data_IF_943719090875
#
_entry.id   IF_943719090875
#
_cell.length_a   1.000
_cell.length_b   1.000
_cell.length_c   1.000
_cell.angle_alpha   90.00
_cell.angle_beta   90.00
_cell.angle_gamma   90.00
#
_symmetry.space_group_name_H-M   'P 1'
#
loop_
_entity.id
_entity.type
_entity.pdbx_description
1 polymer ?
#
# COMPACT_ATOMS: atom_id res chain seq x y z
N UNK A 1 12.82 -12.54 2.67
CA UNK A 1 11.68 -11.43 2.78
C UNK A 1 10.41 -12.31 3.49
N UNK A 2 9.48 -11.85 3.98
CA UNK A 2 8.57 -12.97 5.04
C UNK A 2 7.86 -13.57 3.24
N UNK A 3 7.14 -14.73 3.50
CA UNK A 3 6.48 -15.42 2.54
C UNK A 3 5.73 -15.36 2.92
N UNK A 4 4.88 -15.69 1.78
CA UNK A 4 2.91 -15.51 1.84
C UNK A 4 2.54 -16.19 3.06
N UNK A 5 3.07 -17.66 2.77
CA UNK A 5 2.83 -18.74 3.95
C UNK A 5 3.04 -18.05 5.47
N UNK A 6 4.21 -16.99 5.90
CA UNK A 6 4.58 -16.90 6.77
C UNK A 6 3.30 -15.42 7.59
N UNK A 7 2.93 -14.48 6.66
CA UNK A 7 1.79 -14.08 6.56
C UNK A 7 0.57 -14.55 6.85
N UNK A 8 0.01 -15.77 6.52
CA UNK A 8 -0.85 -16.30 6.40
C UNK A 8 -0.89 -17.06 7.83
N UNK A 9 0.30 -17.09 8.37
CA UNK A 9 0.52 -18.15 9.59
C UNK A 9 0.62 -17.26 10.76
N UNK A 10 1.30 -16.11 10.91
CA UNK A 10 1.28 -14.90 11.58
C UNK A 10 -0.28 -14.33 11.82
N UNK A 11 -1.28 -14.18 11.13
CA UNK A 11 -2.36 -13.49 11.22
C UNK A 11 -3.73 -14.07 11.11
N UNK A 12 -3.51 -15.59 10.76
CA UNK A 12 -4.46 -16.78 10.71
C UNK A 12 -4.36 -16.89 12.11
N UNK A 13 -3.74 -17.17 13.16
CA UNK A 13 -3.66 -17.40 14.41
C UNK A 13 -3.72 -16.73 15.32
N UNK A 14 -4.26 -15.16 15.39
CA UNK A 14 -3.68 -14.10 16.38
C UNK A 14 -5.13 -13.10 16.42
N UNK A 15 -5.92 -12.94 15.38
CA UNK A 15 -6.86 -12.08 15.51
C UNK A 15 -7.96 -12.16 14.89
N UNK A 16 -9.28 -12.38 15.32
CA UNK A 16 -10.36 -13.21 14.63
C UNK A 16 -10.85 -11.88 13.52
N UNK A 17 -10.37 -10.84 13.27
CA UNK A 17 -11.07 -9.29 12.82
C UNK A 17 -9.96 -9.19 11.48
N UNK A 18 -9.13 -10.09 11.58
CA UNK A 18 -8.37 -10.19 10.53
C UNK A 18 -8.20 -10.88 9.14
N UNK A 19 -8.43 -10.50 7.63
CA UNK A 19 -8.78 -10.46 6.90
C UNK A 19 -7.49 -12.17 6.04
N UNK A 20 -7.97 -12.73 4.87
CA UNK A 20 -7.01 -13.51 4.26
C UNK A 20 -6.19 -12.56 3.62
N UNK A 21 -4.93 -12.82 3.02
CA UNK A 21 -4.04 -12.23 2.48
C UNK A 21 -4.77 -12.75 0.70
N UNK A 22 -5.21 -10.85 0.67
CA UNK A 22 -6.31 -11.06 -0.65
C UNK A 22 -6.04 -9.81 -2.20
N UNK A 23 -6.27 -9.41 -2.38
CA UNK A 23 -6.14 -8.26 -3.75
C UNK A 23 -6.73 -6.93 -2.84
N UNK A 24 -5.99 -5.62 -3.06
CA UNK A 24 -6.40 -5.14 -2.55
C UNK A 24 -6.55 -4.16 -3.73
N UNK A 25 -8.35 -3.24 -3.88
CA UNK A 25 -9.44 -2.72 -4.73
C UNK A 25 -8.49 -1.39 -5.31
N UNK A 26 -8.66 -1.13 -6.26
CA UNK A 26 -8.18 -0.06 -6.85
C UNK A 26 -8.55 1.38 -7.02
N UNK A 27 -10.13 1.04 -5.80
CA UNK A 27 -10.71 1.60 -5.36
C UNK A 27 -10.37 2.51 -3.89
N UNK A 28 -10.00 1.76 -3.00
CA UNK A 28 -8.55 1.92 -1.81
C UNK A 28 -8.16 3.11 -1.78
N UNK A 29 -8.54 3.49 -0.54
CA UNK A 29 -8.01 5.36 -0.43
C UNK A 29 -6.30 5.25 -0.22
N UNK A 30 -5.55 4.17 -0.08
CA UNK A 30 -4.40 3.59 -0.26
C UNK A 30 -3.83 4.32 -2.21
N UNK A 31 -5.06 4.18 -2.81
CA UNK A 31 -4.69 4.16 -4.11
C UNK A 31 -4.54 5.87 -4.77
N UNK A 32 -5.01 6.81 -3.21
CA UNK A 32 -5.07 8.10 -3.36
C UNK A 32 -4.93 8.85 -2.78
N UNK A 33 -4.01 8.65 -1.58
CA UNK A 33 -3.26 9.14 -0.11
C UNK A 33 -2.96 10.11 -0.28
N UNK A 34 -2.58 10.64 -1.12
CA UNK A 34 -1.69 11.84 -2.12
C UNK A 34 -1.81 11.88 -3.39
N UNK A 35 -1.08 10.81 -4.09
CA UNK A 35 -0.72 11.10 -5.37
C UNK A 35 -2.01 10.33 -5.57
N UNK A 36 -2.82 10.12 -7.01
CA UNK A 36 -3.44 9.47 -7.52
C UNK A 36 -2.47 8.12 -8.74
N UNK A 37 -2.88 6.88 -8.33
CA UNK A 37 -2.12 6.29 -8.79
C UNK A 37 -3.47 4.78 -8.94
N UNK A 38 -3.31 4.54 -10.60
CA UNK A 38 -4.18 3.52 -11.27
C UNK A 38 -3.17 2.17 -10.73
N UNK A 39 -2.45 1.42 -10.98
CA UNK A 39 -1.83 0.45 -11.15
C UNK A 39 -0.40 0.74 -10.04
N UNK A 40 -0.04 -0.64 -9.80
CA UNK A 40 1.06 -0.57 -8.82
C UNK A 40 2.81 -0.51 -9.70
N UNK A 41 3.32 0.78 -9.32
CA UNK A 41 4.50 0.27 -10.20
C UNK A 41 5.77 -0.62 -9.53
N UNK A 42 6.52 -0.70 -10.24
CA UNK A 42 7.74 -1.12 -9.42
C UNK A 42 9.02 -1.33 -10.40
N UNK A 43 9.87 -2.39 -9.78
CA UNK A 43 11.12 -3.15 -10.64
C UNK A 43 10.97 -4.04 -11.61
N UNK A 44 10.16 -4.50 -11.45
CA UNK A 44 9.99 -5.99 -12.09
C UNK A 44 7.85 -6.01 -12.82
N UNK A 45 7.11 -6.22 -13.39
CA UNK A 45 6.33 -6.17 -13.46
C UNK A 45 5.10 -7.28 -13.27
N UNK A 46 5.24 -7.79 -11.95
CA UNK A 46 4.98 -9.40 -11.89
C UNK A 46 3.93 -9.73 -11.71
N UNK A 47 3.57 -8.28 -10.80
CA UNK A 47 1.56 -8.41 -10.83
C UNK A 47 1.07 -7.00 -10.93
N UNK A 48 -0.42 -6.79 -11.61
CA UNK A 48 -1.24 -5.59 -11.67
C UNK A 48 -2.11 -5.31 -10.35
N UNK A 49 -1.67 -5.58 -9.57
CA UNK A 49 -2.43 -5.36 -8.04
C UNK A 49 -1.48 -5.62 -6.93
N UNK A 50 -1.92 -4.89 -5.66
CA UNK A 50 -1.04 -5.41 -4.37
C UNK A 50 -2.05 -5.92 -3.74
N UNK A 51 -1.64 -6.89 -2.77
CA UNK A 51 -1.82 -7.62 -2.01
C UNK A 51 -2.01 -6.86 -0.50
N UNK A 52 -3.13 -7.86 0.13
CA UNK A 52 -3.19 -6.85 1.63
C UNK A 52 -3.53 -8.01 2.48
N UNK A 53 -3.73 -7.81 4.03
CA UNK A 53 -4.75 -8.10 4.89
C UNK A 53 -5.27 -6.92 5.93
N UNK A 54 -6.44 -6.91 6.05
CA UNK A 54 -7.02 -5.75 7.11
C UNK A 54 -7.31 -6.37 7.84
N UNK A 55 -7.00 -5.36 8.99
CA UNK A 55 -7.29 -5.79 10.47
C UNK A 55 -8.57 -5.03 11.02
N UNK A 56 -9.62 -5.24 11.55
CA UNK A 56 -10.70 -3.98 11.74
C UNK A 56 -11.23 -3.31 10.49
N UNK A 57 -11.10 -3.65 9.23
CA UNK A 57 -11.36 -2.90 8.42
C UNK A 57 -10.37 -1.95 7.60
N UNK A 58 -9.14 -1.80 8.53
CA UNK A 58 -8.26 -0.77 7.84
C UNK A 58 -7.10 -2.13 7.34
N UNK A 59 -6.07 -1.56 6.47
CA UNK A 59 -5.32 -2.35 5.97
C UNK A 59 -3.97 -2.48 6.60
N UNK A 60 -3.51 -3.46 6.96
CA UNK A 60 -2.85 -3.86 7.83
C UNK A 60 -1.27 -3.78 7.31
N UNK A 61 -1.37 -4.72 6.13
CA UNK A 61 -0.43 -5.27 5.36
C UNK A 61 -0.70 -5.21 4.20
N UNK A 62 0.55 -4.95 3.47
CA UNK A 62 0.98 -4.46 2.11
C UNK A 62 1.76 -4.81 1.17
N UNK A 63 1.53 -5.67 0.01
CA UNK A 63 2.65 -6.31 -0.44
C UNK A 63 2.77 -6.07 -1.86
N UNK A 64 3.85 -5.87 -2.13
CA UNK A 64 4.25 -5.60 -3.66
C UNK A 64 4.88 -6.60 -4.27
N UNK A 65 4.55 -7.59 -5.28
CA UNK A 65 4.97 -8.34 -5.93
C UNK A 65 6.29 -7.71 -6.75
N UNK A 66 5.84 -6.43 -7.06
CA UNK A 66 6.96 -5.53 -8.41
C UNK A 66 8.06 -5.20 -8.22
N UNK A 67 8.40 -5.66 -6.61
CA UNK A 67 9.60 -5.07 -6.15
C UNK A 67 9.74 -3.57 -5.81
N UNK A 68 8.89 -2.81 -5.33
CA UNK A 68 8.67 -1.36 -5.28
C UNK A 68 10.04 -0.76 -4.72
N UNK A 69 11.10 -1.34 -3.49
CA UNK A 69 11.94 -0.98 -3.05
C UNK A 69 13.07 -0.89 -4.03
N UNK A 70 13.13 -1.79 -4.65
CA UNK A 70 14.39 -2.12 -6.14
C UNK A 70 14.10 -1.15 -6.84
N UNK A 71 12.95 -0.32 -7.44
CA UNK A 71 12.60 1.02 -7.68
C UNK A 71 13.51 1.82 -7.44
N UNK A 72 13.02 2.25 -6.39
CA UNK A 72 13.22 3.66 -5.50
C UNK A 72 14.85 3.58 -5.20
N UNK A 73 15.60 2.29 -4.85
CA UNK A 73 17.31 2.11 -4.54
C UNK A 73 18.26 3.02 -5.39
N UNK A 74 19.00 3.43 -4.87
CA UNK A 74 19.86 4.48 -5.18
C UNK A 74 21.51 3.74 -4.52
N UNK A 75 22.13 4.06 -5.18
CA UNK A 75 23.73 3.70 -4.80
C UNK A 75 24.33 4.52 -4.24
N UNK A 76 25.77 4.32 -3.51
CA UNK A 76 26.25 5.75 -2.84
C UNK A 76 26.73 6.85 -3.01
N UNK A 77 26.84 6.83 -4.73
CA UNK A 77 26.69 8.02 -5.25
C UNK A 77 25.53 8.87 -6.03
N UNK A 78 24.56 8.29 -5.42
CA UNK A 78 23.16 8.90 -6.55
C UNK A 78 22.52 7.96 -7.73
N UNK A 79 23.52 7.41 -7.92
CA UNK A 79 22.97 6.44 -9.12
C UNK A 79 21.73 5.83 -8.79
N UNK A 80 20.89 5.00 -9.78
CA UNK A 80 20.13 4.33 -9.54
C UNK A 80 20.87 2.85 -9.47
N UNK A 81 20.33 1.75 -8.34
CA UNK A 81 21.30 0.47 -8.26
C UNK A 81 20.48 -0.59 -8.73
N UNK A 82 19.33 -0.46 -9.28
CA UNK A 82 18.63 -1.22 -10.33
C UNK A 82 18.10 -1.20 -11.53
N UNK A 83 18.01 -1.49 -13.05
CA UNK A 83 17.12 -1.11 -13.74
C UNK A 83 15.99 -1.57 -13.23
N UNK A 84 14.92 -0.50 -13.99
CA UNK A 84 13.44 -0.68 -13.74
C UNK A 84 13.08 -1.65 -15.15
N UNK A 85 12.71 -3.00 -15.50
CA UNK A 85 12.07 -3.26 -16.53
C UNK A 85 10.82 -2.47 -17.22
N UNK A 86 10.07 -3.24 -17.94
CA UNK A 86 9.31 -2.41 -18.72
C UNK A 86 8.36 -1.42 -18.54
N UNK A 87 8.87 -0.18 -19.02
CA UNK A 87 8.53 1.18 -18.17
C UNK A 87 8.75 2.12 -17.62
N UNK A 88 10.75 1.97 -17.67
CA UNK A 88 11.69 2.74 -17.56
C UNK A 88 11.29 3.69 -15.85
N UNK A 89 11.72 5.00 -16.23
CA UNK A 89 11.65 5.71 -15.70
C UNK A 89 9.84 5.86 -15.31
N UNK A 90 9.11 5.81 -15.92
CA UNK A 90 7.38 6.19 -15.80
C UNK A 90 7.13 4.96 -14.69
N UNK A 91 7.46 3.82 -14.71
CA UNK A 91 7.27 3.15 -13.57
C UNK A 91 8.09 3.27 -12.41
N UNK A 92 9.11 3.74 -12.20
CA UNK A 92 9.95 4.12 -10.89
C UNK A 92 9.31 5.24 -10.83
N UNK A 93 8.76 6.43 -11.46
CA UNK A 93 7.96 7.64 -10.41
C UNK A 93 6.58 6.78 -10.13
N UNK A 94 6.03 6.01 -10.93
CA UNK A 94 4.93 5.61 -9.85
C UNK A 94 5.14 4.36 -9.30
N UNK A 95 6.63 3.86 -8.78
CA UNK A 95 7.01 3.33 -7.68
C UNK A 95 6.83 4.50 -6.17
N UNK A 96 7.77 5.11 -6.75
CA UNK A 96 7.96 6.75 -5.67
C UNK A 96 6.05 6.82 -5.19
N UNK A 97 5.13 7.44 -6.28
CA UNK A 97 4.32 8.00 -6.21
C UNK A 97 3.13 6.96 -4.86
N UNK A 98 3.65 5.76 -4.78
CA UNK A 98 3.03 4.37 -4.41
C UNK A 98 3.85 4.16 -3.12
N UNK A 99 4.99 4.41 -3.20
CA UNK A 99 5.48 4.39 -2.04
C UNK A 99 5.24 5.51 -0.64
N UNK A 100 4.97 7.07 -1.28
CA UNK A 100 4.63 8.09 -0.64
C UNK A 100 3.48 7.65 -0.12
N UNK A 101 2.23 7.35 -0.89
CA UNK A 101 0.78 7.03 -0.58
C UNK A 101 0.88 5.73 0.42
N UNK A 102 1.57 4.82 0.29
CA UNK A 102 1.75 3.91 1.71
C UNK A 102 2.16 4.29 3.13
N UNK A 103 3.45 5.44 3.05
CA UNK A 103 3.50 6.06 4.11
C UNK A 103 2.15 6.91 4.44
N UNK A 104 1.91 7.30 3.91
CA UNK A 104 0.61 8.58 4.05
C UNK A 104 -0.32 7.56 4.78
N UNK A 105 -1.01 7.08 3.91
CA UNK A 105 -1.98 5.79 4.75
C UNK A 105 -1.39 5.57 5.92
N UNK A 106 -0.26 5.13 6.43
CA UNK A 106 -0.23 3.86 7.41
C UNK A 106 0.02 5.51 8.92
N UNK A 107 0.65 6.28 8.25
CA UNK A 107 0.86 7.60 9.00
C UNK A 107 -0.19 8.38 9.18
N UNK A 108 -1.35 8.43 8.64
CA UNK A 108 -2.80 9.25 8.44
C UNK A 108 -3.62 8.66 8.88
N UNK A 109 -3.61 6.99 8.78
CA UNK A 109 -5.05 6.02 9.11
C UNK A 109 -6.56 6.74 8.89
N UNK A 110 -6.85 7.58 9.84
CA UNK A 110 -8.18 8.26 9.97
C UNK A 110 -8.79 9.13 9.62
N UNK A 111 -8.09 10.44 9.45
CA UNK A 111 -8.56 11.14 8.43
C UNK A 111 -9.44 11.28 7.77
N UNK A 112 -10.18 10.08 7.26
CA UNK A 112 -10.84 10.15 5.79
C UNK A 112 -11.72 9.14 6.42
N UNK A 113 -11.54 8.53 7.68
CA UNK A 113 -12.93 7.51 7.86
C UNK A 113 -13.83 8.30 9.33
N UNK A 114 -13.05 9.24 9.78
CA UNK A 114 -13.57 10.52 10.78
C UNK A 114 -14.59 11.21 9.30
N UNK A 115 -14.64 11.55 8.16
CA UNK A 115 -15.36 12.36 7.82
C UNK A 115 -17.06 11.64 7.94
N UNK A 116 -17.10 9.75 7.73
CA UNK A 116 -18.38 9.02 7.81
C UNK A 116 -18.62 9.13 9.37
N UNK A 117 -18.62 9.89 10.49
CA UNK A 117 -18.75 9.85 11.78
C UNK A 117 -18.82 11.31 12.03
N UNK A 118 -18.37 12.26 11.30
CA UNK A 118 -18.70 13.89 11.67
C UNK A 118 -20.24 14.13 11.76
N UNK A 119 -21.00 13.54 10.69
CA UNK A 119 -22.92 13.97 11.28
C UNK A 119 -23.16 13.62 12.58
N UNK A 120 -22.59 12.52 13.04
CA UNK A 120 -22.98 12.23 14.36
C UNK A 120 -22.01 12.81 15.83
N UNK A 121 -20.79 14.42 15.25
CA UNK A 121 -20.57 14.65 16.64
C UNK A 121 -20.89 15.99 16.00
N UNK A 122 -21.69 16.52 15.28
CA UNK A 122 -22.05 17.66 15.24
C UNK A 122 -23.33 17.57 16.05
N UNK A 123 -24.33 16.06 15.80
CA UNK A 123 -25.80 16.34 16.92
C UNK A 123 -25.17 16.25 18.05
N UNK A 124 -24.28 16.24 18.90
CA UNK A 124 -24.02 16.13 20.31
C UNK A 124 -23.89 18.19 20.67
N UNK A 125 -23.49 19.01 19.76
CA UNK A 125 -23.66 19.81 20.78
C UNK A 125 -24.47 21.00 20.07
N UNK A 126 -26.00 20.30 20.05
CA UNK A 126 -27.60 21.29 20.09
C UNK A 126 -28.42 20.46 21.23
#
# INVERSE_FOLDING_TARGET
>A
AVGRRDLERIFAGGDAQATQLGRVPTTHVLYKSFYLVQRPGGRVPVRPYLEGISIDGRLAVVVAANDLAGAMARGPFGDWEYDVGPGGADSRETSFRLGINWVLYALCLDYKEDQVHLPFIIKRRH
#
